data_IF_986013013961
#
_entry.id   IF_986013013961
#
_cell.length_a   1.000
_cell.length_b   1.000
_cell.length_c   1.000
_cell.angle_alpha   90.00
_cell.angle_beta   90.00
_cell.angle_gamma   90.00
#
_symmetry.space_group_name_H-M   'P 1'
#
loop_
_entity.id
_entity.type
_entity.pdbx_description
1 polymer ?
#
# COMPACT_ATOMS: atom_id res chain seq x y z
N UNK A 1 9.92 21.35 -16.81
CA UNK A 1 8.58 21.38 -17.63
C UNK A 1 7.03 22.03 -17.21
N UNK A 2 6.28 22.36 -18.29
CA UNK A 2 5.33 23.01 -17.97
C UNK A 2 4.27 22.59 -18.54
N UNK A 3 3.24 21.91 -17.48
CA UNK A 3 2.01 21.06 -18.21
C UNK A 3 0.89 21.92 -17.24
N UNK A 4 -0.03 21.81 -18.41
CA UNK A 4 -1.45 21.60 -17.65
C UNK A 4 -2.34 21.08 -17.15
N UNK A 5 -2.80 21.10 -15.80
CA UNK A 5 -3.88 19.74 -15.61
C UNK A 5 -5.04 20.26 -15.09
N UNK A 6 -6.51 19.81 -15.46
CA UNK A 6 -7.70 19.99 -14.68
C UNK A 6 -7.72 19.66 -13.71
N UNK A 7 -8.42 19.94 -12.18
CA UNK A 7 -8.81 19.84 -10.75
C UNK A 7 -9.68 20.31 -10.52
N UNK A 8 -10.69 19.25 -9.59
CA UNK A 8 -11.71 20.00 -9.19
C UNK A 8 -11.69 21.14 -8.27
N UNK A 9 -12.57 22.04 -8.58
CA UNK A 9 -12.23 23.45 -7.64
C UNK A 9 -12.23 22.94 -6.07
N UNK A 10 -12.82 22.30 -5.44
CA UNK A 10 -13.00 21.90 -4.18
C UNK A 10 -11.38 21.23 -3.96
N UNK A 11 -10.88 20.39 -4.41
CA UNK A 11 -9.62 20.13 -4.83
C UNK A 11 -8.26 20.91 -4.70
N UNK A 12 -8.26 22.00 -5.72
CA UNK A 12 -7.46 23.24 -6.46
C UNK A 12 -7.83 24.46 -5.07
N UNK A 13 -8.94 24.52 -4.17
CA UNK A 13 -8.86 25.18 -2.76
C UNK A 13 -8.31 24.51 -1.89
N UNK A 14 -8.46 23.80 -1.33
CA UNK A 14 -8.34 22.83 -0.43
C UNK A 14 -6.28 22.79 -0.41
N UNK A 15 -5.92 22.50 -1.68
CA UNK A 15 -4.85 22.47 -1.67
C UNK A 15 -3.54 23.55 -1.84
N UNK A 16 -4.63 24.82 -2.12
CA UNK A 16 -4.33 25.75 -2.33
C UNK A 16 -4.23 26.92 -0.88
N UNK A 17 -4.96 26.52 0.14
CA UNK A 17 -5.08 26.67 1.31
C UNK A 17 -3.72 25.95 2.33
N UNK A 18 -3.76 24.33 1.94
CA UNK A 18 -2.65 23.92 2.36
C UNK A 18 -0.88 24.55 1.96
N UNK A 19 -1.09 24.91 1.24
CA UNK A 19 0.18 25.38 0.59
C UNK A 19 0.33 26.75 1.20
N UNK A 20 -0.69 27.57 1.70
CA UNK A 20 -0.41 29.26 2.11
C UNK A 20 -0.23 28.76 3.59
N UNK A 21 -0.92 27.50 4.17
CA UNK A 21 -0.23 27.28 5.29
C UNK A 21 0.97 26.89 5.65
N UNK A 22 1.52 26.12 4.87
CA UNK A 22 2.48 25.81 4.97
C UNK A 22 4.25 26.68 4.35
N UNK A 23 3.20 27.67 4.05
CA UNK A 23 4.43 28.64 3.72
C UNK A 23 5.31 28.71 2.37
N UNK A 24 4.47 27.58 1.40
CA UNK A 24 5.18 26.97 0.13
C UNK A 24 4.23 27.16 -1.34
N UNK A 25 4.89 27.45 -2.22
CA UNK A 25 4.04 27.80 -3.19
C UNK A 25 3.20 26.34 -3.66
N UNK A 26 1.94 26.64 -4.40
CA UNK A 26 1.10 25.39 -4.69
C UNK A 26 1.74 24.38 -6.16
N UNK A 27 2.77 25.48 -6.78
CA UNK A 27 4.05 23.91 -7.23
C UNK A 27 4.74 23.36 -6.52
N UNK A 28 5.44 23.74 -5.61
CA UNK A 28 6.33 22.96 -4.78
C UNK A 28 5.15 21.58 -3.97
N UNK A 29 3.88 22.04 -3.48
CA UNK A 29 3.25 21.03 -2.84
C UNK A 29 2.90 20.15 -4.06
N UNK A 30 2.75 20.48 -5.31
CA UNK A 30 2.02 19.54 -6.30
C UNK A 30 3.46 18.71 -6.79
N UNK A 31 4.38 18.97 -7.11
CA UNK A 31 5.69 18.68 -7.19
C UNK A 31 5.87 17.54 -6.02
N UNK A 32 5.98 17.78 -4.91
CA UNK A 32 5.93 16.81 -4.12
C UNK A 32 5.29 15.53 -3.90
N UNK A 33 3.95 16.19 -4.21
CA UNK A 33 2.60 15.13 -3.89
C UNK A 33 3.01 14.41 -5.07
N UNK A 34 3.01 14.49 -6.30
CA UNK A 34 3.71 13.86 -7.48
C UNK A 34 4.95 12.98 -7.21
N UNK A 35 5.74 13.31 -6.68
CA UNK A 35 7.41 12.72 -6.39
C UNK A 35 6.72 11.48 -4.95
N UNK A 36 5.88 11.70 -4.33
CA UNK A 36 5.66 10.84 -3.57
C UNK A 36 4.66 9.84 -4.03
N UNK A 37 3.83 10.28 -4.76
CA UNK A 37 2.89 8.69 -5.87
C UNK A 37 3.72 8.27 -6.49
N UNK A 38 5.24 8.44 -6.95
CA UNK A 38 5.68 8.02 -8.26
C UNK A 38 6.23 6.63 -7.11
N UNK A 39 6.92 7.57 -5.87
CA UNK A 39 8.16 6.84 -5.21
C UNK A 39 7.14 6.26 -4.02
N UNK A 40 6.44 6.03 -3.55
CA UNK A 40 5.41 5.34 -3.40
C UNK A 40 5.48 3.74 -4.04
N UNK A 41 6.02 2.94 -3.68
CA UNK A 41 5.93 1.54 -4.46
C UNK A 41 3.93 1.11 -4.69
N UNK A 42 3.43 1.07 -5.41
CA UNK A 42 1.94 1.04 -6.08
C UNK A 42 1.84 0.22 -4.99
N UNK A 43 0.74 0.03 -3.86
CA UNK A 43 0.81 -0.87 -3.16
C UNK A 43 -0.48 -1.81 -3.94
N UNK A 44 -0.46 -1.97 -4.99
CA UNK A 44 -0.84 -3.48 -6.24
C UNK A 44 -0.05 -4.37 -5.99
N UNK A 45 1.08 -4.45 -5.17
CA UNK A 45 1.68 -5.42 -4.78
C UNK A 45 0.55 -6.00 -3.21
N UNK A 46 -0.24 -6.62 -3.73
CA UNK A 46 -1.01 -7.14 -2.32
C UNK A 46 -0.18 -7.60 -1.55
N UNK A 47 -0.59 -7.11 -0.01
CA UNK A 47 0.17 -7.70 0.86
C UNK A 47 0.55 -9.52 0.76
N UNK A 48 1.60 -9.76 1.16
CA UNK A 48 1.96 -11.18 0.75
C UNK A 48 0.92 -12.39 1.77
N UNK A 49 0.02 -13.39 1.27
CA UNK A 49 -0.52 -14.21 2.01
C UNK A 49 0.06 -15.00 2.99
N UNK A 50 -0.73 -15.54 3.97
CA UNK A 50 0.06 -16.44 5.04
C UNK A 50 0.44 -17.06 4.38
N UNK A 51 0.11 -18.05 3.25
CA UNK A 51 0.56 -19.07 2.84
C UNK A 51 2.33 -18.46 2.01
N UNK A 52 1.95 -17.50 1.46
CA UNK A 52 3.44 -16.79 0.74
C UNK A 52 4.73 -17.31 1.57
N UNK A 53 4.12 -16.38 2.67
CA UNK A 53 5.19 -15.79 4.00
C UNK A 53 5.97 -17.24 4.55
N UNK A 54 4.99 -18.28 4.64
CA UNK A 54 4.95 -19.42 5.41
C UNK A 54 5.82 -20.32 4.67
N UNK A 55 5.85 -20.46 2.95
CA UNK A 55 6.09 -21.14 2.43
C UNK A 55 7.89 -21.64 2.60
N UNK A 56 8.34 -21.16 2.79
CA UNK A 56 9.89 -21.25 3.60
C UNK A 56 9.75 -22.17 4.84
N UNK A 57 9.12 -21.88 5.66
CA UNK A 57 8.96 -22.35 6.94
C UNK A 57 8.04 -24.17 6.72
N UNK A 58 7.65 -24.41 5.55
CA UNK A 58 6.93 -25.67 6.00
C UNK A 58 8.15 -26.83 5.33
N UNK A 59 8.20 -27.76 6.78
CA UNK A 59 8.86 -28.93 6.79
C UNK A 59 10.16 -28.82 6.99
N UNK A 60 10.44 -27.44 8.07
CA UNK A 60 11.53 -27.14 8.99
C UNK A 60 11.83 -27.91 9.91
N UNK A 61 10.85 -28.55 10.42
CA UNK A 61 10.78 -29.32 12.01
C UNK A 61 10.30 -30.88 11.69
N UNK A 62 10.76 -31.88 11.49
CA UNK A 62 10.62 -32.80 11.46
C UNK A 62 9.58 -33.52 12.62
N UNK A 63 8.67 -33.53 12.84
CA UNK A 63 7.74 -34.27 14.22
C UNK A 63 7.25 -35.20 14.00
N UNK A 64 7.51 -36.49 12.69
CA UNK A 64 7.50 -37.57 12.41
C UNK A 64 5.55 -37.46 12.29
N UNK A 65 5.24 -36.13 12.31
CA UNK A 65 3.68 -36.74 12.08
C UNK A 65 3.69 -35.87 10.38
N UNK A 66 2.95 -37.03 9.19
CA UNK A 66 3.09 -36.54 7.80
C UNK A 66 2.50 -35.34 7.17
N UNK A 67 1.39 -34.82 7.95
CA UNK A 67 0.94 -33.36 7.51
C UNK A 67 1.16 -32.30 8.80
N UNK A 68 1.87 -31.82 8.95
CA UNK A 68 1.77 -30.38 9.85
C UNK A 68 1.79 -29.17 8.64
N UNK A 69 1.55 -29.14 7.65
CA UNK A 69 1.81 -28.12 6.91
C UNK A 69 0.08 -27.58 6.65
N UNK A 70 0.49 -26.32 7.00
CA UNK A 70 -1.12 -25.59 6.82
C UNK A 70 -1.62 -25.83 5.02
N UNK A 71 -2.73 -26.62 5.70
CA UNK A 71 -3.23 -26.76 3.99
C UNK A 71 -3.64 -25.83 3.13
N UNK A 72 -3.26 -25.66 2.07
CA UNK A 72 -3.45 -24.75 0.87
C UNK A 72 -4.84 -24.16 1.19
N UNK A 73 -5.48 -25.33 0.62
CA UNK A 73 -7.01 -25.10 0.50
C UNK A 73 -7.59 -24.31 1.80
N UNK A 74 -7.05 -24.25 2.93
CA UNK A 74 -8.03 -23.25 4.36
C UNK A 74 -6.86 -22.21 4.10
N UNK A 75 -5.88 -22.13 3.43
CA UNK A 75 -5.48 -20.33 3.86
C UNK A 75 -5.34 -19.57 2.71
N UNK A 76 -6.13 -20.23 1.31
CA UNK A 76 -6.60 -19.11 0.38
C UNK A 76 -7.50 -18.26 0.65
N UNK A 77 -7.08 -16.96 0.46
CA UNK A 77 -7.40 -15.53 1.01
C UNK A 77 -7.74 -15.96 2.24
N UNK A 78 -7.06 -16.38 3.53
CA UNK A 78 -7.17 -16.04 4.48
C UNK A 78 -5.75 -14.54 4.61
N UNK A 79 -6.87 -13.60 5.74
CA UNK A 79 -6.24 -12.79 6.19
C UNK A 79 -6.23 -11.18 4.77
N UNK A 80 -7.05 -11.71 4.17
CA UNK A 80 -7.24 -10.40 2.49
C UNK A 80 -8.48 -9.56 2.86
N UNK A 81 -9.34 -9.84 4.11
CA UNK A 81 -10.20 -9.10 4.52
C UNK A 81 -10.53 -8.17 6.04
N UNK A 82 -9.11 -8.47 6.65
CA UNK A 82 -8.81 -7.84 7.55
C UNK A 82 -8.53 -6.47 7.48
N UNK A 83 -10.38 -6.04 7.60
CA UNK A 83 -10.64 -4.42 8.32
C UNK A 83 -9.40 -3.73 9.08
N UNK A 84 -8.33 -3.40 8.96
CA UNK A 84 -7.55 -2.67 10.20
C UNK A 84 -8.44 -2.00 10.86
N UNK A 85 -8.94 -1.76 11.78
CA UNK A 85 -9.48 -0.93 13.18
C UNK A 85 -8.51 -0.40 13.24
N UNK A 86 -8.57 1.22 12.52
CA UNK A 86 -7.46 1.78 13.38
C UNK A 86 -8.68 3.40 13.19
#
# INVERSE_FOLDING_TARGET
MKTTVELSDDLYRRAKAEAAMRGHKFKDLVEEGLRLVLQSPRRLAGRPTLQELMKSACGVVDSGIPDLASNPKHLAGFGRHARGYR
#
